data_IF_365714117649
#
_entry.id   IF_365714117649
#
_cell.length_a   1.000
_cell.length_b   1.000
_cell.length_c   1.000
_cell.angle_alpha   90.00
_cell.angle_beta   90.00
_cell.angle_gamma   90.00
#
_symmetry.space_group_name_H-M   'P 1'
#
loop_
_entity.id
_entity.type
_entity.pdbx_description
1 polymer ?
#
# COMPACT_ATOMS: atom_id res chain seq x y z
N UNK A 1 -33.83 -58.46 26.42
CA UNK A 1 -34.00 -57.51 26.50
C UNK A 1 -32.87 -56.84 27.72
N UNK A 2 -31.89 -55.88 27.35
CA UNK A 2 -32.10 -54.87 26.73
C UNK A 2 -30.69 -54.01 26.44
N UNK A 3 -30.75 -53.73 24.90
CA UNK A 3 -29.41 -53.28 24.90
C UNK A 3 -28.79 -51.82 25.59
N UNK A 4 -27.79 -51.33 25.60
CA UNK A 4 -27.67 -50.33 25.69
C UNK A 4 -26.11 -49.67 25.39
N UNK A 5 -26.01 -49.62 24.31
CA UNK A 5 -25.18 -48.61 23.19
C UNK A 5 -24.16 -47.38 24.24
N UNK A 6 -23.22 -47.39 24.09
CA UNK A 6 -22.06 -45.78 24.07
C UNK A 6 -21.21 -46.19 22.93
N UNK A 7 -21.72 -45.53 21.78
CA UNK A 7 -20.49 -45.21 20.78
C UNK A 7 -20.75 -43.48 21.09
N UNK A 8 -19.71 -43.50 21.44
CA UNK A 8 -19.24 -41.62 21.73
C UNK A 8 -18.87 -41.00 20.21
N UNK A 9 -20.06 -40.18 19.55
CA UNK A 9 -20.10 -39.66 18.21
C UNK A 9 -18.79 -38.40 18.25
N UNK A 10 -17.49 -38.54 17.58
CA UNK A 10 -16.70 -37.59 17.45
C UNK A 10 -17.75 -36.84 16.71
N UNK A 11 -18.14 -35.98 17.28
CA UNK A 11 -18.85 -34.21 15.92
C UNK A 11 -16.80 -33.98 16.23
N UNK A 12 -16.27 -34.18 14.92
CA UNK A 12 -15.73 -33.28 14.45
C UNK A 12 -16.30 -32.28 13.50
N UNK A 13 -16.51 -30.91 14.32
CA UNK A 13 -17.18 -29.67 13.72
C UNK A 13 -16.21 -29.27 12.40
N UNK A 14 -16.73 -29.78 11.28
CA UNK A 14 -15.69 -29.89 9.66
C UNK A 14 -16.01 -28.09 10.01
N UNK A 15 -14.75 -27.47 10.36
CA UNK A 15 -14.27 -26.05 10.01
C UNK A 15 -15.05 -25.88 8.17
N UNK A 16 -15.73 -25.22 7.63
CA UNK A 16 -15.59 -24.71 6.14
C UNK A 16 -14.27 -24.91 6.04
N UNK A 17 -13.80 -25.58 4.86
CA UNK A 17 -12.45 -25.38 3.64
C UNK A 17 -12.63 -24.40 3.52
N UNK A 18 -11.57 -23.75 3.76
CA UNK A 18 -11.56 -22.25 2.73
C UNK A 18 -11.67 -22.61 1.54
N UNK A 19 -13.04 -22.37 0.69
CA UNK A 19 -13.06 -22.18 -0.82
C UNK A 19 -11.89 -21.58 -1.92
N UNK A 20 -11.70 -22.84 -2.47
CA UNK A 20 -10.82 -22.70 -3.61
C UNK A 20 -11.25 -20.98 -4.52
N UNK A 21 -10.01 -20.38 -4.69
CA UNK A 21 -9.95 -19.43 -5.27
C UNK A 21 -10.85 -19.19 -6.52
N UNK A 22 -12.27 -18.62 -6.29
CA UNK A 22 -13.77 -18.10 -6.37
C UNK A 22 -13.18 -17.17 -7.65
N UNK A 23 -12.24 -16.28 -7.56
CA UNK A 23 -11.38 -14.83 -8.75
C UNK A 23 -10.36 -15.32 -9.51
N UNK A 24 -11.62 -14.51 -10.83
CA UNK A 24 -10.28 -14.65 -11.66
C UNK A 24 -9.00 -14.72 -12.29
N UNK A 25 -8.98 -12.92 -11.27
CA UNK A 25 -7.51 -12.59 -11.04
C UNK A 25 -7.92 -11.50 -9.57
N UNK A 26 -6.32 -11.47 -9.47
CA UNK A 26 -5.87 -10.43 -7.89
C UNK A 26 -7.03 -8.78 -8.35
N UNK A 27 -7.63 -8.25 -9.96
CA UNK A 27 -7.95 -7.49 -9.94
C UNK A 27 -9.21 -7.47 -9.66
N UNK A 28 -10.15 -8.53 -10.12
CA UNK A 28 -11.46 -8.85 -10.21
C UNK A 28 -11.98 -9.06 -8.44
N UNK A 29 -10.91 -9.71 -7.85
CA UNK A 29 -10.60 -9.83 -6.33
C UNK A 29 -10.90 -8.30 -5.75
N UNK A 30 -10.09 -7.21 -6.19
CA UNK A 30 -10.34 -6.12 -5.47
C UNK A 30 -11.80 -5.54 -5.87
N UNK A 31 -12.11 -5.50 -7.11
CA UNK A 31 -13.42 -4.61 -7.39
C UNK A 31 -14.39 -4.87 -6.31
N UNK A 32 -14.61 -6.02 -6.46
CA UNK A 32 -15.14 -7.35 -5.25
C UNK A 32 -15.66 -7.03 -3.94
N UNK A 33 -14.31 -7.50 -3.30
CA UNK A 33 -13.90 -7.57 -1.71
C UNK A 33 -13.08 -6.44 -1.31
N UNK A 34 -12.83 -5.08 -2.59
CA UNK A 34 -11.99 -4.17 -1.79
C UNK A 34 -10.25 -4.55 -1.54
N UNK A 35 -9.55 -3.68 -1.98
CA UNK A 35 -8.18 -3.93 -1.67
C UNK A 35 -7.91 -4.18 -0.20
N UNK A 36 -8.24 -4.36 0.79
CA UNK A 36 -7.78 -5.16 2.26
C UNK A 36 -8.07 -5.73 2.26
N UNK A 37 -8.80 -6.91 1.52
CA UNK A 37 -9.28 -8.47 1.50
C UNK A 37 -7.55 -9.01 0.63
N UNK A 38 -6.96 -8.15 0.27
CA UNK A 38 -5.63 -8.90 -1.06
C UNK A 38 -4.72 -9.48 -0.44
N UNK A 39 -3.36 -10.55 -0.44
CA UNK A 39 -2.28 -10.83 0.05
C UNK A 39 -1.28 -9.93 -0.35
N UNK A 40 -0.68 -10.03 -0.06
CA UNK A 40 0.82 -9.10 -0.26
C UNK A 40 1.00 -9.10 -1.18
N UNK A 41 1.08 -10.41 -2.15
CA UNK A 41 1.19 -11.12 -3.43
C UNK A 41 0.32 -10.77 -4.59
N UNK A 42 -1.24 -10.64 -4.11
CA UNK A 42 -1.99 -10.09 -5.08
C UNK A 42 -1.84 -8.57 -5.01
N UNK A 43 -1.28 -7.82 -4.14
CA UNK A 43 -1.51 -6.41 -4.06
C UNK A 43 -0.10 -5.79 -5.43
N UNK A 44 1.04 -6.59 -5.22
CA UNK A 44 2.12 -6.65 -5.73
C UNK A 44 1.92 -7.33 -7.41
N UNK A 45 1.52 -8.22 -7.48
CA UNK A 45 0.64 -8.87 -9.14
C UNK A 45 0.19 -7.33 -9.41
N UNK A 46 -1.06 -6.45 -9.52
CA UNK A 46 -1.46 -5.59 -9.43
C UNK A 46 -1.06 -4.38 -9.86
N UNK A 47 0.39 -4.02 -9.07
CA UNK A 47 1.38 -2.79 -9.19
C UNK A 47 2.38 -3.55 -10.50
N UNK A 48 2.47 -5.00 -10.30
CA UNK A 48 3.49 -5.47 -11.47
C UNK A 48 2.29 -5.15 -12.50
N UNK A 49 1.51 -5.18 -13.12
CA UNK A 49 0.34 -5.11 -14.22
C UNK A 49 0.38 -6.61 -14.61
N UNK A 50 1.32 -6.30 -15.90
CA UNK A 50 1.13 -7.37 -16.84
C UNK A 50 2.13 -8.36 -16.85
N UNK A 51 2.39 -9.81 -16.77
CA UNK A 51 3.52 -10.56 -17.01
C UNK A 51 4.41 -10.12 -17.85
N UNK A 52 5.47 -11.36 -18.35
CA UNK A 52 6.15 -11.46 -19.22
C UNK A 52 5.89 -12.98 -19.97
N UNK A 53 6.33 -13.37 -20.82
CA UNK A 53 6.38 -14.57 -21.44
C UNK A 53 6.94 -15.73 -20.97
N UNK A 54 6.14 -16.50 -20.64
CA UNK A 54 6.37 -17.54 -19.36
C UNK A 54 6.29 -17.51 -18.43
N UNK A 55 5.74 -16.06 -17.47
CA UNK A 55 5.75 -15.63 -15.95
C UNK A 55 4.61 -14.75 -15.94
N UNK A 56 3.27 -15.16 -15.45
CA UNK A 56 2.47 -13.94 -14.60
C UNK A 56 3.07 -12.91 -13.65
N UNK A 57 2.09 -12.13 -13.77
CA UNK A 57 2.32 -11.17 -12.86
C UNK A 57 2.52 -11.14 -11.19
N UNK A 58 1.24 -12.71 -10.76
CA UNK A 58 1.52 -13.12 -10.10
C UNK A 58 3.25 -13.89 -9.76
N UNK A 59 3.27 -14.84 -11.08
CA UNK A 59 4.40 -15.47 -10.69
C UNK A 59 5.62 -14.54 -9.77
N UNK A 60 5.20 -13.47 -10.94
CA UNK A 60 6.62 -12.79 -10.77
C UNK A 60 6.32 -11.36 -9.45
N UNK A 61 5.11 -11.39 -8.62
CA UNK A 61 5.16 -11.37 -7.32
C UNK A 61 5.63 -11.92 -6.29
N UNK A 62 5.66 -13.45 -6.81
CA UNK A 62 5.96 -14.05 -5.68
C UNK A 62 7.19 -14.61 -5.59
N UNK A 63 7.89 -14.13 -7.05
CA UNK A 63 9.72 -13.99 -7.02
C UNK A 63 9.73 -12.60 -5.88
N UNK A 64 9.16 -11.96 -6.39
CA UNK A 64 9.57 -10.11 -5.56
C UNK A 64 9.77 -10.84 -3.76
N UNK A 65 8.04 -11.45 -3.63
CA UNK A 65 8.46 -11.69 -1.99
C UNK A 65 9.52 -12.95 -1.71
N UNK A 66 9.74 -13.71 -2.47
CA UNK A 66 10.83 -15.09 -2.10
C UNK A 66 11.87 -13.73 -1.74
N UNK A 67 12.51 -13.14 -1.81
CA UNK A 67 13.66 -12.23 -2.42
C UNK A 67 13.63 -11.40 -1.19
N UNK A 68 12.53 -10.62 -0.52
CA UNK A 68 12.29 -9.87 0.52
C UNK A 68 11.17 -10.46 1.34
N UNK A 69 10.93 -11.47 1.65
CA UNK A 69 9.68 -12.39 2.27
C UNK A 69 8.44 -10.88 2.88
N UNK A 70 8.20 -9.74 2.66
CA UNK A 70 7.48 -8.82 3.15
C UNK A 70 7.84 -7.47 2.11
N UNK A 71 6.76 -6.73 2.36
CA UNK A 71 6.60 -5.37 2.26
C UNK A 71 7.43 -4.72 2.69
N UNK A 72 7.18 -5.09 4.43
CA UNK A 72 8.09 -4.15 4.94
C UNK A 72 9.91 -4.22 4.90
N UNK A 73 10.17 -5.65 4.18
CA UNK A 73 11.04 -5.70 4.13
C UNK A 73 11.85 -5.18 3.03
N UNK A 74 10.82 -4.99 1.79
CA UNK A 74 11.09 -4.42 0.62
C UNK A 74 11.09 -2.79 1.11
N UNK A 75 10.53 -1.96 2.12
CA UNK A 75 10.72 -1.34 2.22
C UNK A 75 11.59 -0.61 3.40
N UNK A 76 12.42 -1.22 4.38
CA UNK A 76 13.50 -1.32 4.39
C UNK A 76 14.90 -1.52 3.78
N UNK A 77 14.96 -2.37 2.77
CA UNK A 77 15.96 -2.92 1.75
C UNK A 77 15.99 -2.63 -0.03
N UNK A 78 14.59 -2.68 -0.06
CA UNK A 78 14.62 -2.41 -0.97
C UNK A 78 14.93 -0.96 -2.05
N UNK A 79 15.49 -1.14 -3.33
CA UNK A 79 15.92 -0.17 -4.24
C UNK A 79 15.23 -1.04 -5.56
N UNK A 80 15.32 0.72 -6.34
CA UNK A 80 14.64 0.12 -7.86
C UNK A 80 15.41 -0.69 -8.16
N UNK A 81 17.23 -0.54 -8.26
CA UNK A 81 17.99 -1.49 -8.71
C UNK A 81 17.91 -2.67 -8.46
N UNK A 82 17.64 -2.86 -7.28
CA UNK A 82 17.38 -4.12 -6.97
C UNK A 82 16.31 -4.88 -6.75
N UNK A 83 14.97 -4.25 -6.88
CA UNK A 83 13.98 -4.70 -7.90
C UNK A 83 14.15 -5.14 -9.04
N UNK A 84 14.88 -4.76 -9.86
CA UNK A 84 14.93 -4.75 -11.17
C UNK A 84 15.96 -6.39 -11.49
N UNK A 85 16.40 -7.07 -10.96
CA UNK A 85 17.07 -7.89 -10.89
C UNK A 85 16.41 -9.30 -10.55
N UNK A 86 14.64 -8.37 -10.35
CA UNK A 86 13.96 -10.06 -10.59
C UNK A 86 13.09 -10.12 -12.09
N UNK A 87 13.36 -11.36 -12.55
CA UNK A 87 13.29 -11.32 -13.98
C UNK A 87 11.98 -10.98 -13.96
N UNK A 88 11.43 -9.91 -14.80
CA UNK A 88 9.98 -9.75 -15.30
C UNK A 88 9.86 -8.18 -14.68
N UNK A 89 10.67 -7.91 -13.66
CA UNK A 89 10.34 -6.36 -12.99
C UNK A 89 11.58 -5.34 -14.15
N UNK A 90 10.83 -4.65 -14.82
CA UNK A 90 11.96 -3.61 -15.46
C UNK A 90 11.89 -2.05 -14.42
N UNK A 91 12.84 -1.16 -14.78
CA UNK A 91 12.52 -0.30 -13.88
C UNK A 91 11.12 0.44 -13.95
N UNK A 92 10.27 0.93 -14.51
CA UNK A 92 9.10 1.18 -14.54
C UNK A 92 7.46 0.59 -13.61
N UNK A 93 8.25 -1.12 -13.28
CA UNK A 93 7.55 -1.74 -12.73
C UNK A 93 8.15 -1.64 -11.02
N UNK A 94 9.75 -1.17 -10.94
CA UNK A 94 9.78 -1.59 -9.61
C UNK A 94 10.10 -0.17 -9.29
N UNK A 95 10.22 1.09 -10.13
CA UNK A 95 9.86 2.70 -9.86
C UNK A 95 8.47 2.79 -9.17
N UNK A 96 7.43 2.12 -9.62
CA UNK A 96 6.00 1.76 -8.77
C UNK A 96 5.95 1.05 -7.58
N UNK A 97 6.08 0.02 -7.46
CA UNK A 97 6.37 -0.83 -6.40
C UNK A 97 6.96 0.45 -5.52
N UNK A 98 8.19 0.84 -5.39
CA UNK A 98 8.82 1.75 -4.77
C UNK A 98 8.03 3.30 -4.38
N UNK A 99 6.92 3.66 -5.31
CA UNK A 99 6.53 4.61 -4.87
C UNK A 99 5.09 4.27 -4.17
N UNK A 100 4.53 3.25 -4.27
CA UNK A 100 3.52 2.15 -3.13
C UNK A 100 4.34 2.68 -2.09
N UNK A 101 5.75 1.91 -1.40
CA UNK A 101 6.68 2.11 -0.58
C UNK A 101 6.52 2.96 0.05
N UNK A 102 6.96 4.49 -0.52
CA UNK A 102 7.11 5.55 -0.36
C UNK A 102 5.95 6.09 0.00
N UNK A 103 5.19 6.31 -0.56
CA UNK A 103 3.61 6.70 0.25
C UNK A 103 3.16 6.08 1.39
N UNK A 104 3.47 4.68 1.92
CA UNK A 104 3.42 3.90 3.13
C UNK A 104 4.28 4.86 4.36
N UNK A 105 5.59 5.08 3.78
CA UNK A 105 6.66 5.88 4.60
C UNK A 105 6.06 6.96 4.87
N UNK A 106 5.77 8.37 4.13
CA UNK A 106 5.05 9.50 4.04
C UNK A 106 3.44 9.30 4.68
N UNK A 107 2.87 8.60 4.66
CA UNK A 107 1.90 7.55 5.97
C UNK A 107 1.86 7.77 7.25
N UNK A 108 3.25 7.15 7.31
CA UNK A 108 3.46 6.88 8.73
C UNK A 108 4.23 8.69 9.02
N UNK A 109 5.11 8.56 8.68
CA UNK A 109 5.71 10.22 9.24
C UNK A 109 4.11 11.12 9.89
N UNK A 110 3.50 11.21 9.08
CA UNK A 110 2.19 12.01 9.05
C UNK A 110 1.23 11.40 10.63
N UNK A 111 1.55 10.49 10.39
CA UNK A 111 1.02 10.10 11.73
C UNK A 111 1.62 9.96 12.99
N UNK A 112 3.34 9.85 13.02
CA UNK A 112 4.00 10.36 13.88
C UNK A 112 4.15 11.89 14.11
N UNK A 113 3.72 12.54 13.51
CA UNK A 113 3.69 14.10 13.65
C UNK A 113 2.42 14.50 14.22
N UNK A 114 1.11 13.58 14.14
CA UNK A 114 -0.25 13.78 15.10
C UNK A 114 -0.45 13.10 15.94
N UNK A 115 0.67 12.51 17.01
CA UNK A 115 1.34 11.53 18.00
C UNK A 115 1.05 12.80 18.65
N UNK A 116 0.31 12.88 20.31
CA UNK A 116 1.10 14.19 20.88
C UNK A 116 2.15 13.71 21.74
N UNK A 117 3.01 14.30 21.17
CA UNK A 117 4.31 14.69 22.09
C UNK A 117 4.50 14.26 23.37
N UNK A 118 5.43 13.52 23.50
CA UNK A 118 5.46 12.62 25.69
C UNK A 118 5.64 14.16 26.08
N UNK A 119 4.85 14.86 27.05
CA UNK A 119 5.27 16.31 27.78
C UNK A 119 7.04 15.51 28.26
N UNK A 120 7.63 16.94 27.88
CA UNK A 120 9.54 16.46 28.10
C UNK A 120 9.48 16.13 29.78
N UNK A 121 10.24 15.01 30.16
CA UNK A 121 10.31 15.08 31.87
C UNK A 121 10.29 16.39 32.30
N UNK A 122 9.53 16.36 33.61
CA UNK A 122 9.35 18.12 34.05
C UNK A 122 10.70 17.78 34.92
N UNK A 123 11.74 18.69 34.30
CA UNK A 123 13.00 18.94 35.03
C UNK A 123 12.90 19.33 36.38
N UNK A 124 13.88 18.85 37.13
CA UNK A 124 13.60 19.04 38.63
C UNK A 124 13.56 20.25 39.16
N UNK A 125 12.60 20.83 39.79
CA UNK A 125 12.25 22.07 39.52
C UNK A 125 13.68 23.50 40.05
N UNK A 126 14.54 23.02 40.30
CA UNK A 126 15.88 23.48 41.02
C UNK A 126 16.67 24.80 40.28
N UNK A 127 16.87 24.51 39.32
CA UNK A 127 17.89 24.88 37.90
C UNK A 127 17.65 25.10 36.39
N UNK A 128 16.53 25.74 36.19
CA UNK A 128 16.03 26.80 34.98
C UNK A 128 15.09 27.86 34.71
N UNK A 129 15.69 28.98 34.54
CA UNK A 129 15.42 30.18 34.48
C UNK A 129 14.73 30.40 33.08
N UNK A 130 14.12 30.85 32.82
CA UNK A 130 13.44 31.46 31.71
C UNK A 130 13.85 30.86 30.42
N UNK A 131 13.60 29.37 29.91
CA UNK A 131 13.11 28.95 28.97
C UNK A 131 11.93 28.66 28.36
N UNK A 132 11.53 29.91 27.80
CA UNK A 132 10.46 29.90 26.99
C UNK A 132 10.67 28.79 25.82
N UNK A 133 10.00 27.42 25.95
CA UNK A 133 10.78 26.19 24.93
C UNK A 133 11.28 26.52 23.31
N UNK A 134 12.16 26.48 22.87
CA UNK A 134 12.39 26.56 21.98
C UNK A 134 11.20 26.47 20.75
N UNK A 135 11.01 26.69 19.68
CA UNK A 135 10.00 26.82 18.72
C UNK A 135 9.69 25.34 18.56
N UNK A 136 9.08 24.29 18.18
CA UNK A 136 9.31 23.01 17.35
C UNK A 136 9.94 23.16 16.14
N UNK A 137 10.92 22.70 15.79
CA UNK A 137 11.62 22.94 14.61
C UNK A 137 10.06 22.72 13.67
N UNK A 138 10.25 23.63 12.75
CA UNK A 138 9.41 23.11 11.34
C UNK A 138 9.79 22.27 10.73
N UNK A 139 8.80 21.14 10.20
CA UNK A 139 9.15 19.77 9.93
C UNK A 139 9.71 20.17 8.73
N UNK A 140 10.66 19.30 8.52
CA UNK A 140 11.98 19.62 7.40
C UNK A 140 11.02 19.38 6.16
N UNK A 141 11.37 20.09 5.22
CA UNK A 141 10.79 20.20 3.76
C UNK A 141 10.71 18.72 3.41
N UNK A 142 9.48 18.51 2.87
CA UNK A 142 9.50 16.78 2.58
C UNK A 142 10.43 16.72 1.61
N UNK A 143 11.68 15.64 2.40
CA UNK A 143 12.47 15.15 1.41
C UNK A 143 12.05 13.82 0.79
N UNK A 144 11.77 13.84 -0.69
CA UNK A 144 11.86 12.85 -1.62
C UNK A 144 10.28 13.32 -2.67
N UNK A 145 10.08 12.72 -3.33
CA UNK A 145 9.17 12.47 -4.71
C UNK A 145 7.52 13.42 -3.85
N UNK A 146 7.27 14.23 -4.57
CA UNK A 146 5.84 14.66 -4.07
C UNK A 146 4.59 13.73 -4.52
N UNK A 147 3.37 13.85 -3.98
CA UNK A 147 2.08 12.92 -3.65
C UNK A 147 1.97 12.81 -5.18
N UNK A 148 1.95 13.53 -6.02
CA UNK A 148 1.62 14.16 -7.64
C UNK A 148 2.68 12.98 -8.38
N UNK A 149 4.02 12.94 -8.15
CA UNK A 149 5.06 12.30 -8.73
C UNK A 149 5.08 10.66 -8.00
N UNK A 150 4.65 10.57 -7.09
CA UNK A 150 4.24 8.98 -6.59
C UNK A 150 3.11 8.29 -7.09
N UNK A 151 2.13 9.33 -7.21
CA UNK A 151 0.65 8.66 -7.91
C UNK A 151 1.27 9.25 -9.74
N UNK A 152 2.27 9.66 -9.92
CA UNK A 152 2.32 9.55 -11.41
C UNK A 152 2.96 8.11 -11.86
N UNK A 153 3.59 7.76 -11.00
CA UNK A 153 4.79 6.57 -11.35
C UNK A 153 3.67 5.11 -11.16
N UNK A 154 2.92 5.32 -9.89
CA UNK A 154 1.46 4.52 -10.01
C UNK A 154 0.58 4.17 -11.12
N UNK A 155 0.37 5.59 -11.66
CA UNK A 155 -0.36 5.82 -12.90
C UNK A 155 0.57 4.87 -14.09
N UNK A 156 1.43 5.26 -13.88
CA UNK A 156 2.46 4.69 -15.24
C UNK A 156 2.37 5.35 -16.32
N UNK A 157 1.74 5.58 -17.04
CA UNK A 157 1.20 6.23 -18.63
C UNK A 157 0.29 7.13 -18.41
N UNK A 158 0.46 8.13 -19.24
CA UNK A 158 -0.64 9.35 -19.24
C UNK A 158 -1.49 8.95 -20.46
N UNK A 159 -2.37 10.25 -21.12
CA UNK A 159 -2.80 9.55 -22.68
C UNK A 159 -2.53 11.25 -23.60
N UNK A 160 -3.05 11.18 -24.21
CA UNK A 160 -2.24 12.03 -25.42
C UNK A 160 -2.45 13.75 -24.69
N UNK A 161 -1.39 14.73 -24.46
CA UNK A 161 -1.40 16.07 -24.13
C UNK A 161 -2.04 16.08 -22.16
N UNK A 162 -1.45 14.91 -21.63
CA UNK A 162 -1.96 14.44 -20.22
C UNK A 162 -0.65 13.91 -19.77
N UNK A 163 0.22 14.25 -19.27
CA UNK A 163 0.87 13.25 -18.95
C UNK A 163 0.80 12.86 -17.13
N UNK A 164 1.37 11.61 -17.27
CA UNK A 164 0.84 10.85 -15.67
C UNK A 164 1.12 11.74 -14.45
N UNK A 165 1.39 13.07 -14.29
CA UNK A 165 1.42 14.14 -13.43
C UNK A 165 0.51 14.78 -13.48
N UNK A 166 0.58 15.15 -14.29
CA UNK A 166 -1.20 16.33 -14.74
C UNK A 166 -2.05 15.40 -13.79
N UNK A 167 -2.32 14.31 -14.43
CA UNK A 167 -3.60 12.91 -14.31
C UNK A 167 -3.73 12.92 -12.60
N UNK A 168 -2.29 12.55 -12.18
CA UNK A 168 -2.10 12.43 -10.36
C UNK A 168 -2.76 13.64 -9.73
N UNK A 169 -2.35 15.27 -10.43
CA UNK A 169 -2.25 16.53 -9.81
C UNK A 169 -4.17 16.47 -9.66
N UNK A 170 -4.98 16.39 -10.84
CA UNK A 170 -5.99 16.38 -11.26
C UNK A 170 -6.65 15.48 -10.19
N UNK A 171 -6.64 14.33 -9.86
CA UNK A 171 -6.99 13.26 -8.98
C UNK A 171 -6.64 13.95 -6.92
N UNK A 172 -5.28 14.51 -7.23
CA UNK A 172 -5.31 14.79 -5.92
C UNK A 172 -6.22 16.11 -5.75
N UNK A 173 -6.64 16.96 -6.70
CA UNK A 173 -7.04 18.25 -6.74
C UNK A 173 -8.39 17.85 -6.22
N UNK A 174 -9.27 16.99 -6.22
CA UNK A 174 -10.19 16.28 -6.46
C UNK A 174 -10.79 15.90 -5.18
N UNK A 175 -9.47 15.47 -4.31
CA UNK A 175 -9.96 14.60 -2.66
C UNK A 175 -8.84 15.16 -2.00
N UNK A 176 -9.12 16.70 -1.80
CA UNK A 176 -8.39 17.15 -0.82
C UNK A 176 -6.89 17.47 -0.60
N UNK A 177 -6.11 17.15 -2.12
CA UNK A 177 -5.04 17.99 -2.56
C UNK A 177 -3.77 17.46 -1.77
N UNK A 178 -3.77 16.09 -1.49
CA UNK A 178 -2.97 14.78 -1.30
C UNK A 178 -3.60 13.83 -0.97
N UNK A 179 -2.62 13.01 -0.93
CA UNK A 179 -3.02 11.17 -0.70
C UNK A 179 -3.28 10.66 -0.22
N UNK A 180 -3.87 11.63 0.72
CA UNK A 180 -4.30 11.15 1.97
C UNK A 180 -6.18 11.01 2.31
N UNK A 181 -6.32 12.33 1.25
CA UNK A 181 -7.99 12.17 0.36
C UNK A 181 -8.41 11.24 -0.02
N UNK A 182 -7.77 10.70 -0.31
CA UNK A 182 -7.61 9.28 -1.72
C UNK A 182 -8.19 8.14 -0.81
N UNK A 183 -8.39 7.94 0.65
CA UNK A 183 -8.55 7.01 1.39
C UNK A 183 -10.22 7.36 1.49
N UNK A 184 -10.61 6.14 1.48
CA UNK A 184 -12.34 5.88 1.95
C UNK A 184 -12.91 6.66 0.75
N UNK A 185 -12.57 7.03 0.06
CA UNK A 185 -13.50 6.83 -1.69
C UNK A 185 -13.69 6.08 -2.15
N UNK A 186 -15.08 5.65 -3.00
CA UNK A 186 -15.73 5.32 -3.64
C UNK A 186 -14.52 5.01 -5.18
N UNK A 187 -14.61 4.12 -5.25
CA UNK A 187 -13.77 3.62 -6.72
C UNK A 187 -14.37 4.44 -8.03
N UNK A 188 -15.97 4.27 -7.99
CA UNK A 188 -16.55 4.98 -9.28
C UNK A 188 -16.69 7.00 -9.07
N UNK A 189 -16.06 7.17 -8.07
CA UNK A 189 -15.87 8.53 -7.70
C UNK A 189 -14.79 9.01 -8.60
N UNK A 190 -13.52 7.98 -9.00
CA UNK A 190 -12.58 8.70 -9.80
C UNK A 190 -12.33 8.04 -11.23
N UNK A 191 -13.71 7.68 -11.76
CA UNK A 191 -13.76 7.58 -13.01
C UNK A 191 -14.06 8.81 -14.08
N UNK A 192 -14.69 9.96 -13.22
CA UNK A 192 -14.51 11.13 -14.07
C UNK A 192 -13.17 11.85 -14.36
N UNK A 193 -11.88 11.25 -13.83
CA UNK A 193 -10.90 12.15 -13.93
C UNK A 193 -10.29 11.61 -15.31
N UNK A 194 -10.43 12.24 -16.02
CA UNK A 194 -9.71 11.97 -17.46
C UNK A 194 -8.51 12.02 -17.35
N UNK A 195 -8.28 10.45 -17.89
CA UNK A 195 -7.42 9.81 -18.20
C UNK A 195 -6.88 8.37 -16.75
N UNK A 196 -8.08 8.31 -16.09
CA UNK A 196 -8.19 7.19 -15.16
C UNK A 196 -9.17 6.02 -15.76
N UNK A 197 -8.95 5.11 -16.42
CA UNK A 197 -9.32 3.92 -16.45
C UNK A 197 -9.82 2.69 -15.34
N UNK A 198 -10.52 2.23 -15.04
CA UNK A 198 -10.32 0.71 -14.33
C UNK A 198 -8.90 0.42 -14.09
N UNK A 199 -8.19 0.11 -14.80
CA UNK A 199 -6.88 -0.49 -14.74
C UNK A 199 -5.94 0.50 -13.47
N UNK A 200 -5.85 1.63 -14.12
CA UNK A 200 -5.01 2.60 -13.25
C UNK A 200 -6.09 2.60 -11.87
N UNK A 201 -7.06 2.80 -11.71
CA UNK A 201 -7.77 3.47 -10.56
C UNK A 201 -7.16 1.91 -9.33
N UNK A 202 -7.67 0.80 -9.86
CA UNK A 202 -7.14 -0.73 -8.95
C UNK A 202 -5.90 -0.61 -8.88
N UNK A 203 -5.25 -0.30 -9.45
CA UNK A 203 -3.66 0.19 -9.32
C UNK A 203 -3.13 1.05 -8.26
N UNK A 204 -3.71 2.54 -8.35
CA UNK A 204 -3.98 3.32 -7.31
C UNK A 204 -4.43 2.53 -5.96
N UNK A 205 -5.60 1.93 -6.28
CA UNK A 205 -5.97 0.96 -4.23
C UNK A 205 -5.67 0.11 -4.13
N UNK A 206 -4.51 -0.98 -5.04
CA UNK A 206 -3.71 -1.89 -4.48
C UNK A 206 -2.35 -0.80 -4.01
N UNK A 207 -1.72 -0.09 -4.74
CA UNK A 207 -0.77 1.48 -4.16
C UNK A 207 -1.08 1.98 -2.93
N UNK A 208 -2.22 2.63 -2.60
CA UNK A 208 -2.79 2.54 -1.11
C UNK A 208 -2.78 1.38 -0.17
N UNK A 209 -3.15 0.34 -0.93
CA UNK A 209 -3.39 -0.74 0.15
C UNK A 209 -1.70 -1.04 0.62
N UNK A 210 -0.48 -1.46 -0.17
CA UNK A 210 0.32 -1.46 -0.04
C UNK A 210 0.73 -0.13 1.09
N UNK A 211 0.80 0.95 0.87
CA UNK A 211 1.42 2.10 1.99
C UNK A 211 0.39 1.91 3.07
N UNK A 212 -0.64 1.43 2.89
CA UNK A 212 -1.54 1.44 4.82
C UNK A 212 -0.63 0.79 5.83
N UNK A 213 -0.50 -1.12 4.79
CA UNK A 213 0.12 -2.12 5.12
C UNK A 213 1.66 -1.63 5.69
N UNK A 214 2.53 -0.93 4.86
CA UNK A 214 3.89 -0.62 5.39
C UNK A 214 3.57 0.41 6.34
N UNK A 215 2.78 1.42 6.14
CA UNK A 215 2.95 2.16 7.41
C UNK A 215 2.52 1.66 8.56
N UNK A 216 1.49 0.97 8.91
CA UNK A 216 1.30 0.03 10.46
C UNK A 216 2.50 -0.72 10.44
N UNK A 217 2.93 -1.37 9.38
CA UNK A 217 4.65 -2.10 9.96
C UNK A 217 5.33 -1.71 10.60
N UNK A 218 5.81 -0.38 10.20
CA UNK A 218 6.38 0.61 10.71
C UNK A 218 6.30 0.91 12.39
N UNK A 219 4.61 1.21 12.69
CA UNK A 219 4.34 1.52 13.48
C UNK A 219 4.43 0.14 14.93
N UNK A 220 4.60 -0.89 14.52
CA UNK A 220 5.20 -2.02 15.37
C UNK A 220 6.44 -2.09 15.47
#
# INVERSE_FOLDING_TARGET
MTAHRNSRSSSVSEEPQEAEQTWRDPAAKLLELGSHKLKQVELLAILIGSGVPGRSALAIATAVLEQYLSLYDIHRKGTVEDLTRVPGVGRDKAGRIMAAIELGRKLYRLWQLQRPQKPAPKADDDLIGDLSAPPEPAPPPPEGPSDAELLAAIIGSGIRDRPPKVIAEDLLARFGGSFRGLFGQDLGDWLPVKGLNSTKIIRICAALQVAARVARAIAW
#
